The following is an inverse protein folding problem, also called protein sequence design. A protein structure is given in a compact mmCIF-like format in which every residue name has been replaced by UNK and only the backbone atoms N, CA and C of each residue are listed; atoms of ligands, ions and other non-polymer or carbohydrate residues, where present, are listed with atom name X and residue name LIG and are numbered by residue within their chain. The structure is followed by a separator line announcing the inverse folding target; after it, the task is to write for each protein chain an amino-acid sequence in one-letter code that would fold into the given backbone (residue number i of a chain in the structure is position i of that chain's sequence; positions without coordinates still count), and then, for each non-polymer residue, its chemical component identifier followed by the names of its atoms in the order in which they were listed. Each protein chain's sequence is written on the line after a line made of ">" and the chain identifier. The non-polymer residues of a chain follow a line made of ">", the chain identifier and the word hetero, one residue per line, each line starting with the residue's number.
data_IF_159546654444
#
_entry.id   IF_159546654444
#
_cell.length_a   1.000
_cell.length_b   1.000
_cell.length_c   1.000
_cell.angle_alpha   90.00
_cell.angle_beta   90.00
_cell.angle_gamma   90.00
#
_symmetry.space_group_name_H-M   'P 1'
#
loop_
_entity.id
_entity.type
_entity.pdbx_description
1 polymer ?
#
# COMPACT_ATOMS: atom_id res chain seq x y z
N UNK A 1 -29.95 -1.67 6.57
CA UNK A 1 -28.71 -1.80 6.11
C UNK A 1 -27.57 -0.73 7.07
N UNK A 2 -26.72 -1.50 7.62
CA UNK A 2 -25.81 -0.70 8.39
C UNK A 2 -24.97 0.38 7.58
N UNK A 3 -25.19 1.57 8.34
CA UNK A 3 -24.71 2.63 7.53
C UNK A 3 -22.99 2.66 7.77
N UNK A 4 -22.08 2.82 7.49
CA UNK A 4 -20.57 3.09 7.73
C UNK A 4 -20.51 3.88 7.85
N UNK A 5 -19.44 4.58 8.71
CA UNK A 5 -19.13 5.65 9.42
C UNK A 5 -17.97 6.29 8.96
N UNK A 6 -17.21 5.56 7.77
CA UNK A 6 -15.81 5.70 7.30
C UNK A 6 -15.77 5.28 6.41
N UNK A 7 -14.98 5.48 4.94
CA UNK A 7 -14.62 4.86 3.49
C UNK A 7 -14.91 3.35 4.07
N UNK A 8 -14.99 2.32 3.00
CA UNK A 8 -14.74 1.12 2.87
C UNK A 8 -13.39 0.81 3.53
N UNK A 9 -12.34 1.27 2.69
CA UNK A 9 -10.80 0.99 2.20
C UNK A 9 -10.02 2.01 3.83
N UNK A 10 -10.74 2.30 5.20
CA UNK A 10 -10.75 2.44 5.86
C UNK A 10 -10.72 1.16 6.82
N UNK A 11 -11.49 0.92 7.33
CA UNK A 11 -11.75 -0.64 7.70
C UNK A 11 -10.87 -1.36 7.36
N UNK A 12 -10.26 -1.83 5.99
CA UNK A 12 -9.54 -2.34 5.69
C UNK A 12 -8.22 -2.16 6.29
N UNK A 13 -7.54 -1.21 5.80
CA UNK A 13 -6.29 0.07 6.10
C UNK A 13 -6.18 -0.42 7.81
N UNK A 14 -7.48 0.06 8.90
CA UNK A 14 -7.30 -0.06 10.61
C UNK A 14 -6.88 -1.14 10.76
N UNK A 15 -7.55 -2.19 10.28
CA UNK A 15 -7.28 -3.34 10.34
C UNK A 15 -5.72 -4.06 10.05
N UNK A 16 -5.36 -3.74 9.00
CA UNK A 16 -3.89 -4.05 8.58
C UNK A 16 -3.08 -3.37 9.32
N UNK A 17 -3.06 -1.88 9.87
CA UNK A 17 -2.16 -1.04 9.99
C UNK A 17 -0.97 -1.97 11.08
N UNK A 18 -2.06 -2.21 12.24
CA UNK A 18 -1.40 -3.01 13.49
C UNK A 18 -0.21 -4.08 12.99
N UNK A 19 -0.31 -4.63 11.46
CA UNK A 19 0.92 -5.33 11.25
C UNK A 19 1.71 -5.03 10.10
N UNK A 20 1.76 -3.34 9.89
CA UNK A 20 2.73 -2.99 9.19
C UNK A 20 4.24 -2.98 9.64
N UNK A 21 4.88 -3.64 9.13
CA UNK A 21 6.54 -3.76 9.17
C UNK A 21 7.35 -2.60 8.59
N UNK A 22 7.04 -1.36 9.36
CA UNK A 22 8.29 -0.05 8.32
C UNK A 22 9.88 -0.30 9.48
N UNK A 23 10.88 -0.48 8.29
CA UNK A 23 11.59 -0.86 8.24
C UNK A 23 12.34 0.80 8.66
N UNK A 24 13.87 0.66 9.08
CA UNK A 24 14.64 1.46 10.30
C UNK A 24 15.14 2.35 9.07
N UNK A 25 15.05 2.53 8.04
CA UNK A 25 15.57 3.19 7.07
C UNK A 25 15.27 3.45 5.85
N UNK A 26 15.16 4.21 5.26
CA UNK A 26 14.58 4.47 3.60
C UNK A 26 15.48 3.54 2.85
N UNK A 27 14.54 2.44 2.40
CA UNK A 27 15.21 2.14 1.37
C UNK A 27 15.89 2.70 -0.42
N UNK A 28 15.92 3.91 -0.61
CA UNK A 28 16.56 4.66 -1.47
C UNK A 28 17.69 5.09 -0.78
N UNK A 29 17.78 5.91 0.08
CA UNK A 29 18.90 6.56 0.49
C UNK A 29 19.28 6.22 1.83
N UNK A 30 19.09 5.38 2.58
CA UNK A 30 18.89 5.15 4.21
C UNK A 30 18.68 6.02 5.13
N UNK A 31 18.32 7.03 4.78
CA UNK A 31 17.60 8.28 6.06
C UNK A 31 16.70 7.45 7.31
N UNK A 32 17.04 7.74 8.05
CA UNK A 32 16.31 6.79 9.42
C UNK A 32 14.87 7.56 10.03
N UNK A 33 14.94 8.80 9.12
CA UNK A 33 13.47 9.87 9.53
C UNK A 33 12.68 10.22 8.90
N UNK A 34 11.81 10.31 9.36
CA UNK A 34 10.48 10.92 8.53
C UNK A 34 9.56 9.72 7.34
N UNK A 35 10.07 8.50 7.93
CA UNK A 35 9.79 7.20 7.12
C UNK A 35 8.78 6.72 7.30
N UNK A 36 8.04 6.72 5.97
CA UNK A 36 6.39 6.48 5.27
C UNK A 36 6.39 4.96 5.07
N UNK A 37 5.55 4.40 5.13
CA UNK A 37 5.03 3.20 4.61
C UNK A 37 4.46 2.96 3.35
N UNK A 38 4.89 2.32 2.45
CA UNK A 38 4.30 2.41 1.02
C UNK A 38 3.81 1.30 0.49
N UNK A 39 3.05 1.25 0.07
CA UNK A 39 1.98 -0.27 -0.47
C UNK A 39 2.33 0.19 -1.97
N UNK A 40 2.88 -1.10 -2.59
CA UNK A 40 3.19 -1.50 -4.10
C UNK A 40 1.40 -1.52 -4.55
N UNK A 41 0.83 -2.41 -4.08
CA UNK A 41 -0.23 -2.04 -5.02
C UNK A 41 -1.44 -1.19 -4.08
N UNK A 42 -1.71 -0.70 -4.77
CA UNK A 42 -2.56 0.79 -4.24
C UNK A 42 -3.90 -0.31 -3.40
N UNK A 43 -4.18 -0.16 -2.05
CA UNK A 43 -5.23 -0.44 -1.58
C UNK A 43 -6.80 -0.47 -2.13
N UNK A 44 -7.16 0.94 -2.18
CA UNK A 44 -8.23 1.23 -2.88
C UNK A 44 -8.83 0.95 -4.24
N UNK A 45 -7.71 0.44 -5.22
CA UNK A 45 -8.03 -0.31 -6.71
C UNK A 45 -7.97 -1.53 -6.28
N UNK A 46 -7.12 -2.55 -5.35
CA UNK A 46 -7.32 -3.64 -4.93
C UNK A 46 -8.47 -4.07 -4.54
N UNK A 47 -9.10 -3.27 -2.97
CA UNK A 47 -10.04 -3.74 -2.28
C UNK A 47 -11.68 -3.63 -3.67
N UNK A 48 -11.27 -2.61 -4.15
CA UNK A 48 -12.84 -2.39 -5.33
C UNK A 48 -12.55 -3.92 -6.32
N UNK A 49 -11.00 -4.21 -6.45
CA UNK A 49 -11.03 -5.22 -7.86
C UNK A 49 -11.60 -6.59 -7.04
N UNK A 50 -11.22 -6.98 -5.86
CA UNK A 50 -12.08 -8.19 -5.18
C UNK A 50 -13.11 -7.70 -4.52
N UNK A 51 -13.73 -6.87 -4.51
CA UNK A 51 -14.93 -6.75 -3.84
C UNK A 51 -16.31 -6.74 -5.29
N UNK A 52 -15.63 -6.71 -6.40
CA UNK A 52 -16.54 -6.75 -7.71
C UNK A 52 -16.28 -8.46 -8.09
N UNK A 53 -15.21 -8.77 -8.21
CA UNK A 53 -14.97 -10.33 -8.23
C UNK A 53 -15.76 -11.26 -7.69
N UNK A 54 -15.71 -10.74 -6.45
CA UNK A 54 -16.93 -11.59 -5.18
C UNK A 54 -18.48 -11.29 -5.22
N UNK A 55 -18.54 -10.42 -5.96
CA UNK A 55 -19.76 -9.79 -5.60
C UNK A 55 -20.24 -9.46 -4.43
N UNK A 56 -19.14 -8.91 -3.60
CA UNK A 56 -19.36 -8.65 -2.13
C UNK A 56 -20.08 -7.16 -1.93
N UNK A 57 -21.00 -6.88 -1.04
CA UNK A 57 -21.64 -5.46 -0.65
C UNK A 57 -21.01 -5.10 -0.19
N UNK A 58 -19.77 -3.54 -0.16
CA UNK A 58 -19.19 -3.34 0.88
C UNK A 58 -19.52 -2.58 1.88
N UNK A 59 -20.65 -2.73 2.02
CA UNK A 59 -21.83 -2.14 3.64
C UNK A 59 -21.32 -3.24 4.41
N UNK A 60 -20.77 -4.49 4.07
CA UNK A 60 -20.08 -5.79 5.08
C UNK A 60 -18.94 -6.10 5.64
N UNK A 61 -18.36 -4.63 4.73
CA UNK A 61 -16.35 -4.78 4.68
C UNK A 61 -15.64 -5.09 6.43
N UNK A 62 -17.03 -4.82 7.67
CA UNK A 62 -16.71 -5.11 8.71
C UNK A 62 -16.45 -6.35 9.35
N UNK A 63 -17.42 -7.08 8.77
CA UNK A 63 -17.12 -8.58 8.54
C UNK A 63 -15.95 -9.20 7.15
N UNK A 64 -15.44 -8.69 6.05
CA UNK A 64 -15.29 -9.11 5.07
C UNK A 64 -13.66 -8.55 5.03
N UNK A 65 -13.20 -7.83 5.84
CA UNK A 65 -11.63 -7.11 5.62
C UNK A 65 -11.00 -8.12 6.07
N UNK A 66 -10.94 -9.47 6.97
CA UNK A 66 -10.19 -10.05 7.47
C UNK A 66 -10.10 -10.98 5.74
N UNK A 67 -11.01 -11.57 5.45
CA UNK A 67 -10.77 -12.53 4.33
C UNK A 67 -9.92 -11.43 3.12
N UNK A 68 -10.40 -10.67 2.85
CA UNK A 68 -9.68 -9.56 2.34
C UNK A 68 -7.82 -9.65 2.10
N UNK A 69 -8.36 -9.34 3.80
CA UNK A 69 -6.31 -9.27 4.10
C UNK A 69 -5.78 -10.39 3.86
N UNK A 70 -6.64 -11.57 4.45
CA UNK A 70 -5.68 -12.89 4.40
C UNK A 70 -5.41 -13.15 3.00
N UNK A 71 -6.23 -13.08 1.39
CA UNK A 71 -6.21 -13.48 0.23
C UNK A 71 -5.01 -12.30 0.05
N UNK A 72 -4.95 -11.16 0.39
CA UNK A 72 -4.07 -9.99 -0.33
C UNK A 72 -2.72 -10.23 0.65
N UNK A 73 -2.64 -10.81 1.60
CA UNK A 73 -1.35 -10.72 2.20
C UNK A 73 -0.34 -9.74 1.71
N UNK A 74 0.22 -10.42 0.67
CA UNK A 74 1.62 -10.23 0.02
C UNK A 74 1.29 -8.71 -0.32
N UNK A 75 0.42 -8.58 -0.88
CA UNK A 75 0.03 -6.97 -1.47
C UNK A 75 -0.02 -5.78 0.01
N UNK A 76 -0.97 -6.63 1.23
CA UNK A 76 -0.73 -5.55 2.00
C UNK A 76 1.02 -5.51 3.13
N UNK A 77 1.29 -6.12 3.00
CA UNK A 77 2.35 -6.69 4.00
C UNK A 77 4.21 -6.89 3.28
N UNK A 78 3.62 -7.94 2.10
CA UNK A 78 5.34 -8.00 1.46
C UNK A 78 5.79 -7.22 0.19
N UNK A 79 4.91 -6.95 -0.12
CA UNK A 79 4.86 -5.92 -1.54
C UNK A 79 4.60 -4.07 -0.89
N UNK A 80 5.92 -4.07 -0.24
CA UNK A 80 5.68 -2.51 0.48
C UNK A 80 7.00 -1.77 0.43
N UNK A 81 7.03 -0.59 0.85
CA UNK A 81 8.63 -0.44 0.95
C UNK A 81 8.68 0.68 2.07
N UNK A 82 9.50 0.84 2.84
CA UNK A 82 9.99 1.81 3.87
C UNK A 82 10.80 3.25 3.15
N UNK A 83 10.29 4.31 2.62
CA UNK A 83 10.93 5.45 2.30
C UNK A 83 10.77 6.81 2.96
N UNK A 84 11.44 7.34 2.78
CA UNK A 84 11.61 8.78 3.66
C UNK A 84 10.16 9.57 2.50
N UNK A 85 10.11 10.26 3.83
CA UNK A 85 8.56 11.18 3.09
C UNK A 85 9.30 12.10 1.68
N UNK A 86 10.07 12.43 1.43
CA UNK A 86 10.74 13.24 0.36
C UNK A 86 10.79 12.18 -0.81
N UNK A 87 10.90 10.50 -0.41
CA UNK A 87 11.24 9.72 -1.75
C UNK A 87 9.53 9.08 -1.90
N UNK A 88 8.74 8.89 -0.71
CA UNK A 88 7.65 8.59 -1.13
C UNK A 88 6.38 10.18 -1.63
N UNK A 89 6.88 11.08 -1.50
CA UNK A 89 6.25 12.10 -2.33
C UNK A 89 6.57 11.78 -3.95
N UNK A 90 8.01 11.95 -4.03
CA UNK A 90 7.89 11.73 -5.38
C UNK A 90 8.18 10.68 -6.57
N UNK A 91 7.61 9.30 -5.61
CA UNK A 91 6.53 8.08 -6.23
C UNK A 91 5.55 8.67 -6.64
N UNK A 92 4.83 9.25 -5.51
CA UNK A 92 3.27 9.99 -5.86
C UNK A 92 3.72 10.87 -6.51
N UNK A 93 4.62 11.50 -7.46
CA UNK A 93 4.25 12.33 -8.08
C UNK A 93 4.44 11.91 -9.41
N UNK A 94 5.37 10.50 -9.46
CA UNK A 94 5.51 9.52 -11.19
C UNK A 94 4.22 9.19 -11.20
N UNK A 95 3.46 8.44 -10.53
CA UNK A 95 2.71 7.29 -10.65
C UNK A 95 1.20 8.15 -9.73
N UNK A 96 1.02 9.09 -9.21
CA UNK A 96 -0.42 9.47 -8.59
C UNK A 96 -0.28 8.90 -7.16
N UNK A 97 -1.37 9.27 -6.17
CA UNK A 97 -1.79 8.57 -5.04
C UNK A 97 -2.47 7.25 -4.95
N UNK A 98 -3.14 7.00 -5.95
CA UNK A 98 -4.13 5.94 -6.37
C UNK A 98 -3.14 5.36 -7.71
N UNK A 99 -2.22 4.91 -7.50
CA UNK A 99 -2.02 4.35 -9.17
C UNK A 99 -3.35 3.00 -9.25
N UNK A 100 -3.01 2.44 -10.67
CA UNK A 100 -3.66 1.11 -10.91
C UNK A 100 -2.75 -0.19 -10.78
N UNK A 101 -3.10 -1.27 -10.15
CA UNK A 101 -2.41 -2.54 -9.71
C UNK A 101 -1.37 -2.69 -10.74
N UNK A 102 -1.61 -2.42 -12.16
CA UNK A 102 -0.50 -3.05 -12.65
C UNK A 102 0.88 -2.31 -12.99
N UNK A 103 1.05 -1.53 -12.33
CA UNK A 103 2.24 -0.33 -12.32
C UNK A 103 2.94 -0.67 -10.92
N UNK A 104 2.35 -1.63 -10.03
CA UNK A 104 3.28 -2.15 -9.03
C UNK A 104 4.76 -2.78 -9.47
N UNK A 105 5.08 -3.18 -10.15
CA UNK A 105 6.20 -3.72 -10.56
C UNK A 105 7.19 -2.67 -11.01
N UNK A 106 6.48 -1.67 -11.89
CA UNK A 106 6.95 -0.41 -12.64
C UNK A 106 7.92 0.54 -10.85
N UNK A 107 6.82 0.37 -10.08
CA UNK A 107 6.45 1.13 -8.98
C UNK A 107 8.25 0.62 -7.85
N UNK A 108 8.25 -0.74 -7.89
CA UNK A 108 9.65 -1.31 -7.58
C UNK A 108 10.48 -0.98 -8.13
N UNK A 109 10.34 -1.22 -9.59
CA UNK A 109 11.52 -0.99 -10.55
C UNK A 109 12.05 0.79 -10.13
N UNK A 110 10.99 1.27 -9.59
CA UNK A 110 11.66 2.87 -9.43
C UNK A 110 12.07 2.81 -8.67
N UNK A 111 11.98 2.30 -7.69
CA UNK A 111 12.64 2.35 -5.64
C UNK A 111 14.10 1.91 -6.01
N UNK A 112 14.37 0.94 -7.01
CA UNK A 112 15.62 -0.06 -7.23
C UNK A 112 16.49 1.24 -8.08
N UNK A 113 15.83 1.86 -9.10
CA UNK A 113 16.39 2.92 -10.02
C UNK A 113 17.24 3.87 -9.18
N UNK A 114 16.45 4.48 -8.12
CA UNK A 114 16.79 5.37 -7.47
C UNK A 114 17.73 4.52 -6.13
N UNK A 115 17.61 3.79 -5.60
CA UNK A 115 18.47 3.39 -4.78
C UNK A 115 19.67 3.29 -5.63
N UNK A 116 20.15 2.44 -6.88
CA UNK A 116 21.34 2.51 -7.49
C UNK A 116 21.89 4.12 -8.09
N UNK A 117 20.92 5.37 -8.04
CA UNK A 117 21.00 6.63 -7.98
C UNK A 117 21.82 7.37 -6.59
N UNK A 118 21.45 6.78 -6.15
CA UNK A 118 22.60 7.42 -4.62
C UNK A 118 23.21 6.27 -4.46
N UNK A 119 23.78 5.44 -5.02
CA UNK A 119 25.25 4.37 -4.74
C UNK A 119 24.81 3.71 -3.54
N UNK A 120 23.65 3.31 -3.34
CA UNK A 120 23.49 2.01 -2.62
C UNK A 120 23.51 0.84 -2.93
N UNK A 121 23.92 0.76 -4.26
CA UNK A 121 23.72 -0.85 -5.22
C UNK A 121 25.13 -0.62 -5.57
#
# INVERSE_FOLDING_TARGET
>A
MPKLKRDVIKYVRDRAKSKYEKGLACEICDKTEQLDFHHFYSLTPLLNQWLTKNKHNPEYIQALRDDFIEEHHAELYDYTATLCHAHHVQLHKVYGRDPGLGTAKKQMRWVEIQREKHGMV
#
